data_IF_057672369340
#
_entry.id   IF_057672369340
#
_cell.length_a   1.000
_cell.length_b   1.000
_cell.length_c   1.000
_cell.angle_alpha   90.00
_cell.angle_beta   90.00
_cell.angle_gamma   90.00
#
_symmetry.space_group_name_H-M   'P 1'
#
loop_
_entity.id
_entity.type
_entity.pdbx_description
1 polymer ?
#
# COMPACT_ATOMS: atom_id res chain seq x y z
N UNK A 1 -14.65 -7.17 23.65
CA UNK A 1 -13.83 -7.49 22.35
C UNK A 1 -14.27 -7.80 21.61
N UNK A 2 -13.89 -6.53 20.32
CA UNK A 2 -14.76 -6.02 19.30
C UNK A 2 -14.16 -7.16 18.32
N UNK A 3 -14.89 -8.16 17.74
CA UNK A 3 -14.92 -9.05 16.45
C UNK A 3 -14.71 -7.70 14.95
N UNK A 4 -13.83 -8.39 14.30
CA UNK A 4 -14.06 -8.01 12.80
C UNK A 4 -14.40 -9.23 11.51
N UNK A 5 -14.30 -8.78 10.53
CA UNK A 5 -15.12 -9.65 9.44
C UNK A 5 -14.53 -9.25 8.07
N UNK A 6 -14.25 -9.71 7.44
CA UNK A 6 -13.95 -9.62 5.90
C UNK A 6 -15.31 -9.63 5.46
N UNK A 7 -15.44 -8.78 4.07
CA UNK A 7 -17.08 -8.79 3.44
C UNK A 7 -17.01 -8.21 2.21
N UNK A 8 -17.38 -8.83 0.74
CA UNK A 8 -17.84 -8.32 -0.44
C UNK A 8 -17.39 -9.58 -1.25
N UNK A 9 -16.62 -9.61 -2.58
CA UNK A 9 -17.32 -10.21 -3.45
C UNK A 9 -16.83 -9.97 -4.80
N UNK A 10 -17.26 -10.40 -5.50
CA UNK A 10 -17.33 -10.26 -7.32
C UNK A 10 -19.19 -9.21 -7.41
N UNK A 11 -19.20 -8.03 -7.70
CA UNK A 11 -20.17 -7.23 -8.46
C UNK A 11 -20.90 -7.23 -9.73
N UNK A 12 -21.85 -6.93 -9.83
CA UNK A 12 -22.20 -6.84 -11.21
C UNK A 12 -21.29 -6.16 -12.03
N UNK A 13 -21.05 -4.92 -11.62
CA UNK A 13 -20.23 -4.08 -12.25
C UNK A 13 -19.58 -3.04 -11.40
N UNK A 14 -18.67 -1.94 -11.45
CA UNK A 14 -17.77 -0.88 -10.50
C UNK A 14 -18.73 -0.17 -9.78
N UNK A 15 -19.74 -0.08 -9.64
CA UNK A 15 -20.78 0.86 -8.51
C UNK A 15 -20.80 0.02 -7.69
N UNK A 16 -20.48 -1.44 -7.72
CA UNK A 16 -20.62 -2.51 -5.84
C UNK A 16 -22.07 -2.03 -5.11
N UNK A 17 -22.80 -2.09 -6.16
CA UNK A 17 -24.14 -2.10 -5.57
C UNK A 17 -25.18 -3.33 -5.22
N UNK A 18 -24.55 -4.36 -6.42
CA UNK A 18 -25.39 -5.89 -5.94
C UNK A 18 -23.94 -7.09 -7.02
N UNK A 19 -24.07 -7.84 -6.08
CA UNK A 19 -23.04 -9.04 -6.19
C UNK A 19 -23.84 -9.59 -7.46
N UNK A 20 -22.65 -10.53 -7.91
CA UNK A 20 -22.63 -10.79 -9.05
C UNK A 20 -23.41 -11.98 -9.35
N UNK A 21 -23.81 -12.76 -9.98
CA UNK A 21 -24.55 -14.06 -9.80
C UNK A 21 -25.59 -14.75 -9.05
N UNK A 22 -25.90 -13.59 -8.34
CA UNK A 22 -26.81 -13.91 -7.13
C UNK A 22 -26.40 -13.89 -5.97
N UNK A 23 -25.32 -14.52 -5.50
CA UNK A 23 -24.78 -14.99 -4.32
C UNK A 23 -24.86 -13.85 -3.22
N UNK A 24 -24.72 -14.36 -1.80
CA UNK A 24 -25.12 -13.09 -1.25
C UNK A 24 -22.81 -12.94 -1.11
N UNK A 25 -23.12 -11.64 -0.18
CA UNK A 25 -21.55 -11.12 0.11
C UNK A 25 -20.88 -12.49 0.72
N UNK A 26 -19.96 -12.78 0.40
CA UNK A 26 -18.85 -13.38 1.17
C UNK A 26 -18.29 -12.56 2.94
N UNK A 27 -18.35 -13.51 3.65
CA UNK A 27 -17.99 -13.29 4.82
C UNK A 27 -17.04 -14.55 5.56
N UNK A 28 -16.04 -13.71 5.88
CA UNK A 28 -14.80 -13.94 6.34
C UNK A 28 -14.85 -13.53 8.01
N UNK A 29 -14.37 -14.30 8.94
CA UNK A 29 -14.35 -13.99 10.09
C UNK A 29 -15.24 -14.97 11.24
N UNK A 30 -15.49 -14.83 12.09
CA UNK A 30 -15.29 -13.35 13.21
C UNK A 30 -13.32 -13.74 13.68
N UNK A 31 -12.83 -12.74 13.37
CA UNK A 31 -11.94 -12.31 13.83
C UNK A 31 -11.48 -11.60 14.98
N UNK A 32 -10.41 -12.06 15.98
CA UNK A 32 -10.52 -11.41 17.01
C UNK A 32 -9.67 -9.94 17.16
N UNK A 33 -8.88 -9.71 16.66
CA UNK A 33 -8.44 -8.31 15.91
C UNK A 33 -8.44 -7.79 14.59
N UNK A 34 -8.57 -6.62 14.85
CA UNK A 34 -8.32 -5.92 12.80
C UNK A 34 -7.63 -6.20 12.44
N UNK A 35 -6.11 -6.52 12.91
CA UNK A 35 -4.65 -7.40 12.46
C UNK A 35 -5.31 -8.71 11.62
N UNK A 36 -5.81 -9.28 12.03
CA UNK A 36 -6.36 -10.72 11.59
C UNK A 36 -7.19 -10.54 9.92
N UNK A 37 -8.07 -9.64 10.38
CA UNK A 37 -9.39 -9.48 9.57
C UNK A 37 -8.58 -8.62 8.41
N UNK A 38 -7.74 -7.70 8.45
CA UNK A 38 -6.95 -7.30 7.77
C UNK A 38 -5.80 -8.02 6.55
N UNK A 39 -4.86 -9.13 7.33
CA UNK A 39 -4.80 -10.09 6.60
C UNK A 39 -5.19 -10.89 5.68
N UNK A 40 -6.28 -11.08 6.14
CA UNK A 40 -7.62 -12.25 5.27
C UNK A 40 -8.28 -11.34 4.37
N UNK A 41 -8.64 -9.61 4.66
CA UNK A 41 -9.11 -8.83 3.43
C UNK A 41 -7.53 -8.83 2.56
N UNK A 42 -6.18 -8.50 2.67
CA UNK A 42 -5.25 -7.98 1.76
C UNK A 42 -5.42 -9.14 1.28
N UNK A 43 -5.32 -10.63 1.85
CA UNK A 43 -5.18 -12.47 0.77
C UNK A 43 -6.12 -12.03 -0.17
N UNK A 44 -7.73 -11.80 -0.30
CA UNK A 44 -8.87 -11.69 -0.57
C UNK A 44 -8.02 -10.57 -2.02
N UNK A 45 -8.18 -9.24 -1.96
CA UNK A 45 -7.76 -8.32 -2.83
C UNK A 45 -6.71 -8.67 -4.04
N UNK A 46 -5.73 -9.73 -3.13
CA UNK A 46 -4.64 -9.57 -3.93
C UNK A 46 -5.02 -11.19 -5.11
N UNK A 47 -6.08 -11.83 -4.35
CA UNK A 47 -6.40 -13.04 -5.36
C UNK A 47 -7.43 -12.34 -6.55
N UNK A 48 -8.23 -11.10 -6.44
CA UNK A 48 -8.94 -11.03 -6.79
C UNK A 48 -8.44 -9.52 -7.80
N UNK A 49 -7.05 -9.46 -7.85
CA UNK A 49 -6.21 -7.85 -8.50
C UNK A 49 -6.89 -7.74 -9.77
N UNK A 50 -6.45 -9.16 -10.61
CA UNK A 50 -7.00 -8.73 -11.99
C UNK A 50 -8.72 -8.28 -12.31
N UNK A 51 -9.54 -8.47 -11.44
CA UNK A 51 -11.23 -8.55 -11.25
C UNK A 51 -11.73 -7.16 -10.80
N UNK A 52 -12.07 -5.94 -12.21
CA UNK A 52 -12.30 -4.46 -11.59
C UNK A 52 -13.95 -4.73 -10.94
N UNK A 53 -14.84 -6.06 -11.01
CA UNK A 53 -15.63 -5.79 -10.37
C UNK A 53 -16.04 -6.50 -8.94
N UNK A 54 -14.42 -7.04 -8.32
CA UNK A 54 -14.07 -7.93 -7.19
C UNK A 54 -13.86 -6.58 -6.26
N UNK A 55 -14.57 -6.88 -4.70
CA UNK A 55 -13.86 -5.60 -4.10
C UNK A 55 -14.38 -6.20 -2.54
N UNK A 56 -13.57 -6.30 -1.40
CA UNK A 56 -13.88 -6.71 -0.25
C UNK A 56 -13.48 -5.93 0.46
N UNK A 57 -13.78 -5.32 1.72
CA UNK A 57 -14.37 -4.16 3.10
C UNK A 57 -13.79 -5.21 4.30
N UNK A 58 -13.45 -4.77 5.39
CA UNK A 58 -13.30 -4.84 6.29
C UNK A 58 -14.01 -4.37 7.79
N UNK A 59 -15.37 -4.62 8.25
CA UNK A 59 -16.20 -4.45 8.94
C UNK A 59 -16.04 -4.90 10.59
N UNK A 60 -16.45 -3.78 11.35
CA UNK A 60 -16.63 -4.04 13.20
C UNK A 60 -17.62 -4.86 13.22
N UNK A 61 -17.82 -5.23 14.14
CA UNK A 61 -19.27 -5.91 15.02
C UNK A 61 -20.37 -4.65 15.08
N UNK A 62 -20.07 -3.67 14.95
CA UNK A 62 -21.10 -2.19 14.62
C UNK A 62 -21.61 -2.14 13.62
N UNK A 63 -20.96 -3.03 12.18
CA UNK A 63 -20.95 -2.67 10.45
C UNK A 63 -19.89 -1.46 10.25
N UNK A 64 -19.35 -1.09 10.97
CA UNK A 64 -18.64 0.24 10.73
C UNK A 64 -17.35 -0.28 9.51
N UNK A 65 -17.05 0.08 8.36
CA UNK A 65 -16.17 -0.07 7.18
C UNK A 65 -14.95 0.60 7.87
N UNK A 66 -14.15 -0.24 8.20
CA UNK A 66 -12.77 0.09 8.83
C UNK A 66 -11.49 0.30 7.61
N UNK A 67 -11.67 -0.50 6.72
CA UNK A 67 -10.95 -0.67 5.66
C UNK A 67 -11.67 -1.37 4.07
N UNK A 68 -11.00 -0.30 3.53
CA UNK A 68 -11.32 -0.54 1.66
C UNK A 68 -10.35 -0.37 1.03
N UNK A 69 -10.81 -1.23 -0.62
CA UNK A 69 -9.73 -0.61 -1.25
C UNK A 69 -9.80 0.47 -1.36
N UNK A 70 -9.23 1.37 -1.66
CA UNK A 70 -9.17 2.97 -2.44
C UNK A 70 -9.71 2.40 -3.63
N UNK A 71 -10.67 3.33 -3.62
CA UNK A 71 -10.79 3.82 -4.75
C UNK A 71 -10.05 5.12 -5.65
N UNK A 72 -10.21 5.34 -6.86
CA UNK A 72 -8.88 5.31 -7.78
C UNK A 72 -8.28 6.76 -7.05
N UNK A 73 -8.35 7.41 -6.18
CA UNK A 73 -8.31 8.92 -5.57
C UNK A 73 -7.74 9.03 -4.20
N UNK A 74 -8.10 7.89 -3.17
CA UNK A 74 -7.46 8.01 -2.26
C UNK A 74 -6.05 7.53 -1.56
N UNK A 75 -5.49 6.72 -2.81
CA UNK A 75 -4.42 5.71 -2.43
C UNK A 75 -3.35 6.45 -0.77
N UNK A 76 -3.35 5.14 -0.36
CA UNK A 76 -2.29 5.14 0.26
C UNK A 76 -1.92 5.16 2.15
N UNK A 77 -1.38 4.31 2.26
CA UNK A 77 -1.84 4.80 4.21
C UNK A 77 -0.84 5.13 4.76
N UNK A 78 -0.16 5.61 6.42
CA UNK A 78 0.39 6.52 5.81
C UNK A 78 2.31 6.49 5.68
N UNK A 79 2.40 4.87 5.34
CA UNK A 79 3.68 5.07 5.33
C UNK A 79 3.91 5.40 3.70
N UNK A 80 2.82 5.08 2.85
CA UNK A 80 3.21 5.34 1.24
C UNK A 80 3.36 6.50 1.20
N UNK A 81 2.39 7.44 2.00
CA UNK A 81 2.56 8.90 1.90
C UNK A 81 4.11 9.35 2.51
N UNK A 82 4.77 8.90 3.17
CA UNK A 82 5.91 9.39 3.65
C UNK A 82 7.13 8.90 3.06
N UNK A 83 7.01 7.95 2.32
CA UNK A 83 8.36 7.72 1.36
C UNK A 83 8.96 8.52 0.27
N UNK A 84 7.92 9.56 -0.04
CA UNK A 84 9.14 10.71 -0.71
C UNK A 84 9.61 11.52 0.34
N UNK A 85 9.18 11.90 1.44
CA UNK A 85 10.08 12.01 2.36
C UNK A 85 11.48 11.70 2.46
N UNK A 86 11.14 10.46 3.02
CA UNK A 86 12.21 9.41 3.63
C UNK A 86 13.36 9.19 2.55
N UNK A 87 12.73 8.91 1.01
CA UNK A 87 14.01 9.17 0.01
C UNK A 87 15.32 10.54 0.19
N UNK A 88 14.24 11.61 0.08
CA UNK A 88 15.38 12.42 -0.35
C UNK A 88 16.19 12.86 1.47
N UNK A 89 15.41 12.61 2.49
CA UNK A 89 16.18 12.29 4.16
C UNK A 89 17.30 11.51 3.20
N UNK A 90 17.15 10.15 3.18
CA UNK A 90 18.47 9.44 2.34
C UNK A 90 19.57 10.40 1.90
N UNK A 91 18.70 10.84 0.51
CA UNK A 91 19.49 11.03 -0.15
C UNK A 91 20.58 12.46 0.28
N UNK A 92 20.14 13.01 0.88
CA UNK A 92 20.96 14.18 2.02
C UNK A 92 21.85 14.13 2.93
N UNK A 93 21.37 13.09 3.34
CA UNK A 93 22.49 12.41 4.31
C UNK A 93 23.69 11.62 4.03
N UNK A 94 23.63 11.37 2.15
CA UNK A 94 24.55 10.69 1.38
C UNK A 94 25.04 12.18 0.39
N UNK A 95 24.79 13.64 0.94
CA UNK A 95 25.86 14.30 -0.20
C UNK A 95 24.87 14.45 -1.14
N UNK A 96 23.41 14.35 -1.50
CA UNK A 96 22.47 14.61 -2.25
C UNK A 96 22.79 13.47 -3.61
N UNK A 97 23.66 12.43 -3.64
CA UNK A 97 23.47 11.38 -4.67
C UNK A 97 23.68 10.00 -3.43
N UNK A 98 23.12 9.45 -3.67
CA UNK A 98 22.91 7.81 -3.35
C UNK A 98 22.20 6.54 -4.25
N UNK A 99 23.13 5.42 -3.61
CA UNK A 99 22.37 3.98 -4.55
C UNK A 99 21.00 3.63 -4.00
N UNK A 100 20.53 3.35 -4.87
CA UNK A 100 18.94 2.37 -4.05
C UNK A 100 18.85 1.48 -3.18
N UNK A 101 20.59 0.94 -3.36
CA UNK A 101 20.54 0.22 -2.12
C UNK A 101 20.48 0.88 -0.80
N UNK A 102 21.41 2.05 -0.94
CA UNK A 102 21.73 2.60 0.31
C UNK A 102 20.69 3.58 0.99
N UNK A 103 19.89 4.22 -0.29
CA UNK A 103 18.44 5.05 0.03
C UNK A 103 17.84 3.59 1.04
N UNK A 104 17.34 2.54 0.53
CA UNK A 104 16.74 1.49 0.96
C UNK A 104 17.25 1.21 2.74
N UNK A 105 18.64 1.48 2.77
CA UNK A 105 18.93 0.87 3.95
C UNK A 105 18.80 1.98 4.88
N UNK A 106 18.91 3.32 4.56
CA UNK A 106 19.11 4.42 5.29
C UNK A 106 17.62 4.52 5.83
N UNK A 107 17.04 4.26 5.32
CA UNK A 107 15.03 4.25 5.37
C UNK A 107 14.63 2.67 6.44
N UNK A 108 15.26 1.64 6.23
CA UNK A 108 15.34 1.08 6.79
C UNK A 108 16.16 0.92 8.47
N UNK A 109 16.92 2.02 8.70
CA UNK A 109 18.21 1.96 9.80
C UNK A 109 16.79 3.35 10.54
N UNK A 110 16.39 4.18 9.72
CA UNK A 110 15.48 4.84 10.54
C UNK A 110 14.00 4.95 10.98
N UNK A 111 13.41 4.00 9.90
CA UNK A 111 11.73 3.98 9.93
C UNK A 111 12.14 2.28 10.01
N UNK A 112 12.53 1.30 10.08
CA UNK A 112 12.25 -0.11 9.95
C UNK A 112 11.04 -0.23 10.70
N UNK A 113 11.38 0.22 12.03
CA UNK A 113 10.09 0.01 13.40
C UNK A 113 8.85 0.26 12.47
N UNK A 114 8.77 1.92 11.53
CA UNK A 114 7.36 2.07 11.41
C UNK A 114 6.84 1.38 10.41
N UNK A 115 7.90 0.86 9.57
CA UNK A 115 7.27 -0.09 8.35
C UNK A 115 7.39 -1.46 8.69
N UNK A 116 7.61 -2.38 9.71
CA UNK A 116 7.57 -3.38 10.63
C UNK A 116 5.86 -3.33 10.92
N UNK A 117 6.15 -1.75 11.74
CA UNK A 117 4.35 -1.60 12.28
C UNK A 117 3.65 -1.45 11.38
N UNK A 118 3.53 -1.34 9.97
CA UNK A 118 2.80 -0.66 8.86
C UNK A 118 1.59 -1.75 8.07
N UNK A 119 2.14 -3.05 8.52
CA UNK A 119 0.88 -4.58 8.04
C UNK A 119 1.63 -4.66 6.48
N UNK A 120 0.69 -4.37 5.68
CA UNK A 120 0.94 -4.70 4.43
C UNK A 120 2.36 -4.54 3.24
N UNK A 121 2.35 -2.74 4.28
CA UNK A 121 3.17 -1.93 3.93
C UNK A 121 4.90 -2.44 3.93
N UNK A 122 5.02 -3.36 5.02
CA UNK A 122 6.30 -4.17 5.31
C UNK A 122 6.30 -5.07 4.42
N UNK A 123 5.82 -5.59 3.23
CA UNK A 123 6.00 -6.46 2.39
C UNK A 123 6.23 -5.62 1.16
N UNK A 124 5.30 -4.62 0.95
CA UNK A 124 5.44 -3.72 -0.32
C UNK A 124 6.40 -2.73 -0.81
N UNK A 125 6.95 -1.95 0.60
CA UNK A 125 7.48 -1.04 1.08
C UNK A 125 8.54 -0.37 -0.39
N UNK A 126 9.22 -1.55 -0.90
CA UNK A 126 11.04 -1.49 -1.29
C UNK A 126 10.16 -1.34 -3.00
N UNK A 127 9.06 -1.54 -3.41
CA UNK A 127 8.06 -1.30 -5.00
C UNK A 127 7.14 -0.24 -4.56
N UNK A 128 6.95 0.22 -3.46
CA UNK A 128 6.37 1.67 -3.51
C UNK A 128 7.23 2.42 -3.15
N UNK A 129 8.30 2.63 -3.20
CA UNK A 129 10.08 3.94 -3.26
C UNK A 129 10.16 3.69 -4.52
N UNK A 130 9.82 2.59 -5.28
CA UNK A 130 10.04 2.66 -6.47
C UNK A 130 9.45 3.72 -7.59
N UNK A 131 8.22 3.88 -6.63
CA UNK A 131 7.22 4.33 -7.29
C UNK A 131 7.17 5.86 -7.01
N UNK A 132 7.20 5.64 -5.39
CA UNK A 132 7.44 6.71 -4.62
C UNK A 132 9.07 7.62 -5.57
N UNK A 133 9.48 7.25 -6.13
CA UNK A 133 10.67 7.89 -6.81
C UNK A 133 10.94 8.29 -8.16
N UNK A 134 9.62 7.69 -8.58
CA UNK A 134 9.54 7.94 -9.97
C UNK A 134 8.08 9.34 -10.04
N UNK A 135 7.45 9.43 -8.72
CA UNK A 135 6.56 10.55 -8.93
C UNK A 135 7.76 11.96 -8.18
N UNK A 136 8.54 11.78 -7.53
CA UNK A 136 9.66 12.73 -7.27
C UNK A 136 10.32 12.90 -8.46
N UNK A 137 10.68 12.05 -9.64
CA UNK A 137 11.43 12.57 -10.81
C UNK A 137 10.39 13.57 -11.53
N UNK A 138 9.39 12.89 -11.85
CA UNK A 138 7.97 14.01 -12.34
C UNK A 138 7.94 15.19 -11.80
N UNK A 139 8.17 15.39 -10.62
CA UNK A 139 7.98 16.49 -9.58
C UNK A 139 9.25 17.34 -9.71
N UNK A 140 10.04 17.44 -10.83
CA UNK A 140 11.54 18.15 -10.62
C UNK A 140 12.72 17.68 -9.52
N UNK A 141 12.05 16.67 -8.61
CA UNK A 141 12.73 16.48 -7.26
C UNK A 141 14.32 15.53 -7.35
N UNK A 142 13.71 14.76 -7.94
CA UNK A 142 14.78 13.65 -8.48
C UNK A 142 15.32 14.23 -10.26
N UNK A 143 16.65 14.08 -10.35
CA UNK A 143 17.09 13.61 -11.13
C UNK A 143 16.60 12.41 -12.40
N UNK A 144 16.28 12.65 -13.90
CA UNK A 144 15.73 11.80 -14.57
C UNK A 144 16.58 10.18 -14.12
N UNK A 145 16.49 8.95 -14.54
CA UNK A 145 16.97 7.87 -14.39
C UNK A 145 17.57 7.80 -15.64
N UNK A 146 18.91 7.96 -15.93
CA UNK A 146 19.85 7.79 -17.04
C UNK A 146 19.29 6.33 -17.75
N UNK A 147 19.42 5.95 -19.17
CA UNK A 147 19.75 5.45 -20.31
C UNK A 147 21.04 4.38 -19.75
N UNK A 148 21.53 3.52 -19.01
CA UNK A 148 22.52 2.53 -18.80
C UNK A 148 23.20 2.98 -17.70
N UNK A 149 23.11 3.98 -17.10
CA UNK A 149 23.45 4.45 -16.11
C UNK A 149 22.69 5.06 -15.35
N UNK A 150 22.00 4.89 -13.97
CA UNK A 150 23.08 4.36 -13.04
C UNK A 150 21.92 3.68 -11.90
N UNK A 151 22.47 2.84 -10.36
CA UNK A 151 21.89 2.37 -9.88
C UNK A 151 22.00 3.95 -8.49
N UNK A 152 22.48 5.25 -9.09
CA UNK A 152 22.49 6.08 -8.02
C UNK A 152 20.98 7.58 -8.36
N UNK A 153 20.40 7.78 -7.41
CA UNK A 153 19.49 8.85 -7.39
C UNK A 153 20.19 9.57 -7.20
N UNK A 154 20.07 10.99 -7.09
CA UNK A 154 20.43 12.12 -7.19
C UNK A 154 19.46 13.18 -6.74
N UNK A 155 19.47 14.16 -6.27
CA UNK A 155 18.23 15.57 -5.97
C UNK A 155 18.84 16.70 -6.70
N UNK A 156 17.60 17.08 -7.63
CA UNK A 156 18.03 18.04 -8.57
C UNK A 156 18.26 19.20 -7.93
#
# INVERSE_FOLDING_TARGET
>A
MTKYWVTGGEYEDTTFTAIANGNEEEHYGPFATLDEAYHEWSHRAWLTVDNCTARYHVVNESGEVLCQEPTHEDGGGPGRKALPGWIEEALRAQGGKARVLSVCRHIWDKHGHEIEASGEFFFTWQVDLLLAAEKLRRNGRLQPAGVGASEMWALT
#
